data_IF_657852873465
#
_entry.id   IF_657852873465
#
_cell.length_a   1.000
_cell.length_b   1.000
_cell.length_c   1.000
_cell.angle_alpha   90.00
_cell.angle_beta   90.00
_cell.angle_gamma   90.00
#
_symmetry.space_group_name_H-M   'P 1'
#
loop_
_entity.id
_entity.type
_entity.pdbx_description
1 polymer ?
#
# COMPACT_ATOMS: atom_id res chain seq x y z
N UNK A 1 9.05 -28.51 4.97
CA UNK A 1 7.66 -28.42 5.70
C UNK A 1 7.67 -27.21 5.46
N UNK A 2 6.89 -26.65 4.51
CA UNK A 2 6.31 -24.97 4.11
C UNK A 2 5.74 -24.53 5.35
N UNK A 3 6.34 -23.63 5.96
CA UNK A 3 5.36 -22.71 7.02
C UNK A 3 4.54 -21.76 6.02
N UNK A 4 3.45 -21.81 6.30
CA UNK A 4 2.32 -21.09 5.66
C UNK A 4 2.51 -19.65 6.08
N UNK A 5 3.03 -18.87 5.06
CA UNK A 5 2.80 -17.19 5.46
C UNK A 5 0.95 -16.71 5.91
N UNK A 6 1.57 -15.69 6.52
CA UNK A 6 -0.07 -15.34 6.90
C UNK A 6 -0.12 -14.24 5.88
N UNK A 7 -1.72 -14.74 4.66
CA UNK A 7 -2.11 -14.08 3.98
C UNK A 7 -2.23 -12.50 4.55
N UNK A 8 -1.11 -11.58 3.63
CA UNK A 8 -0.77 -10.25 3.86
C UNK A 8 -2.26 -9.17 3.84
N UNK A 9 -3.24 -9.33 3.48
CA UNK A 9 -4.99 -8.92 3.00
C UNK A 9 -5.74 -8.51 4.60
N UNK A 10 -5.11 -8.35 5.51
CA UNK A 10 -5.71 -8.59 6.66
C UNK A 10 -6.66 -7.44 6.56
N UNK A 11 -6.45 -6.35 6.08
CA UNK A 11 -7.56 -4.55 6.86
C UNK A 11 -8.65 -4.86 5.26
N UNK A 12 -8.54 -5.50 4.39
CA UNK A 12 -9.76 -5.48 3.25
C UNK A 12 -10.63 -6.39 3.88
N UNK A 13 -9.92 -7.36 4.70
CA UNK A 13 -10.68 -8.67 4.93
C UNK A 13 -11.35 -8.11 6.23
N UNK A 14 -11.43 -7.30 6.93
CA UNK A 14 -11.97 -6.73 7.91
C UNK A 14 -13.34 -5.66 7.70
N UNK A 15 -13.19 -5.12 6.47
CA UNK A 15 -13.71 -4.24 5.71
C UNK A 15 -14.93 -5.13 5.24
N UNK A 16 -14.77 -6.18 4.25
CA UNK A 16 -15.31 -7.26 3.61
C UNK A 16 -16.49 -7.88 4.77
N UNK A 17 -15.67 -8.26 5.78
CA UNK A 17 -16.68 -8.73 6.57
C UNK A 17 -18.01 -8.14 7.33
N UNK A 18 -18.01 -6.70 7.18
CA UNK A 18 -18.71 -5.98 7.76
C UNK A 18 -19.63 -5.60 7.00
N UNK A 19 -19.76 -6.10 5.08
CA UNK A 19 -20.87 -6.23 4.12
C UNK A 19 -21.32 -7.75 3.61
N UNK A 20 -20.84 -8.64 4.78
CA UNK A 20 -21.39 -10.24 4.66
C UNK A 20 -20.75 -11.15 3.23
N UNK A 21 -19.86 -11.32 3.39
CA UNK A 21 -19.60 -11.67 2.08
C UNK A 21 -18.14 -12.58 3.35
N UNK A 22 -18.98 -13.95 3.71
CA UNK A 22 -18.30 -15.23 3.88
C UNK A 22 -17.35 -15.57 4.18
N UNK A 23 -16.51 -15.83 2.49
CA UNK A 23 -15.91 -15.97 2.22
C UNK A 23 -14.79 -14.59 0.97
N UNK A 24 -13.43 -14.11 1.83
CA UNK A 24 -13.01 -13.12 0.45
C UNK A 24 -11.99 -13.88 -0.36
N UNK A 25 -12.77 -13.81 -1.28
CA UNK A 25 -11.81 -14.46 -2.54
C UNK A 25 -10.99 -13.26 -3.10
N UNK A 26 -10.44 -13.26 -3.54
CA UNK A 26 -9.28 -12.23 -4.51
C UNK A 26 -10.35 -11.62 -5.54
N UNK A 27 -11.14 -12.13 -5.98
CA UNK A 27 -12.63 -11.62 -7.11
C UNK A 27 -13.54 -10.44 -6.10
N UNK A 28 -13.30 -10.87 -4.90
CA UNK A 28 -14.91 -9.96 -4.21
C UNK A 28 -13.29 -8.15 -3.67
N UNK A 29 -12.43 -8.27 -3.60
CA UNK A 29 -11.26 -7.17 -3.88
C UNK A 29 -11.34 -6.82 -4.69
N UNK A 30 -10.86 -7.36 -6.41
CA UNK A 30 -11.44 -6.41 -7.40
C UNK A 30 -12.17 -6.35 -8.10
N UNK A 31 -13.68 -6.70 -7.24
CA UNK A 31 -14.71 -5.98 -7.48
C UNK A 31 -15.41 -4.77 -6.93
N UNK A 32 -14.62 -4.82 -5.67
CA UNK A 32 -15.28 -3.62 -4.74
C UNK A 32 -13.68 -2.80 -5.08
N UNK A 33 -12.85 -2.96 -5.90
CA UNK A 33 -11.82 -1.79 -6.27
C UNK A 33 -12.17 -1.35 -7.45
N UNK A 34 -13.37 -1.98 -8.55
CA UNK A 34 -13.56 -1.57 -9.58
C UNK A 34 -14.77 -0.57 -9.33
N UNK A 35 -15.32 -1.12 -8.49
CA UNK A 35 -16.97 -0.03 -8.38
C UNK A 35 -16.47 1.54 -7.38
N UNK A 36 -14.89 1.25 -7.09
CA UNK A 36 -14.49 2.62 -6.21
C UNK A 36 -13.72 3.19 -7.72
N UNK A 37 -12.89 3.06 -8.68
CA UNK A 37 -12.60 3.79 -9.27
C UNK A 37 -13.45 3.74 -10.55
N UNK A 38 -14.37 2.82 -11.44
CA UNK A 38 -15.51 3.29 -11.73
C UNK A 38 -16.85 4.51 -11.25
N UNK A 39 -16.53 4.97 -10.16
CA UNK A 39 -17.69 6.00 -10.01
C UNK A 39 -17.91 7.39 -10.78
N UNK A 40 -19.19 7.63 -10.88
CA UNK A 40 -19.00 8.55 -11.42
C UNK A 40 -18.27 10.06 -11.37
N UNK A 41 -18.11 10.90 -12.19
CA UNK A 41 -17.63 11.84 -11.60
C UNK A 41 -16.43 11.38 -10.46
N UNK A 42 -15.53 10.80 -10.66
CA UNK A 42 -14.98 10.62 -9.00
C UNK A 42 -13.42 11.36 -9.40
N UNK A 43 -13.18 11.43 -10.59
CA UNK A 43 -11.89 12.53 -10.88
C UNK A 43 -11.96 13.98 -10.41
N UNK A 44 -13.04 14.87 -10.20
CA UNK A 44 -13.50 15.77 -9.51
C UNK A 44 -13.16 16.04 -8.22
N UNK A 45 -13.13 14.83 -7.68
CA UNK A 45 -12.61 15.25 -5.97
C UNK A 45 -11.61 14.40 -5.52
N UNK A 46 -10.91 13.31 -6.73
CA UNK A 46 -9.32 12.27 -6.00
C UNK A 46 -8.49 12.75 -7.71
N UNK A 47 -7.53 13.26 -6.96
CA UNK A 47 -6.18 13.51 -7.86
C UNK A 47 -5.51 12.11 -7.71
N UNK A 48 -5.63 11.20 -7.21
CA UNK A 48 -4.89 10.08 -7.00
C UNK A 48 -5.20 8.88 -6.12
N UNK A 49 -5.04 7.87 -6.65
CA UNK A 49 -5.43 6.42 -5.93
C UNK A 49 -4.55 5.65 -5.40
N UNK A 50 -4.21 5.25 -4.24
CA UNK A 50 -2.99 4.30 -4.09
C UNK A 50 -3.84 3.02 -3.62
N UNK A 51 -2.78 2.21 -4.41
CA UNK A 51 -3.64 0.95 -4.56
C UNK A 51 -2.22 -0.02 -3.71
N UNK A 52 -2.63 -1.51 -3.42
CA UNK A 52 -1.92 -2.66 -2.96
C UNK A 52 -1.06 -3.09 -4.39
N UNK A 53 -0.11 -3.65 -4.28
CA UNK A 53 0.29 -4.32 -5.14
C UNK A 53 -0.81 -5.61 -5.98
N UNK A 54 -1.13 -6.29 -5.47
CA UNK A 54 -2.61 -6.89 -5.83
C UNK A 54 -3.65 -6.32 -6.44
N UNK A 55 -3.75 -5.04 -6.37
CA UNK A 55 -4.95 -4.11 -6.89
C UNK A 55 -4.41 -3.56 -8.22
N UNK A 56 -2.80 -3.27 -8.24
CA UNK A 56 -2.14 -2.98 -9.33
C UNK A 56 -2.09 -4.00 -10.42
N UNK A 57 -2.09 -4.86 -10.41
CA UNK A 57 -1.90 -5.93 -11.17
C UNK A 57 -3.70 -6.67 -11.55
N UNK A 58 -4.11 -6.22 -11.21
CA UNK A 58 -5.84 -6.55 -11.58
C UNK A 58 -6.28 -5.15 -12.78
N UNK A 59 -7.21 -5.70 -13.42
CA UNK A 59 -8.09 -4.87 -14.24
C UNK A 59 -9.93 -5.21 -13.98
N UNK A 60 -10.46 -4.66 -14.78
CA UNK A 60 -12.30 -4.28 -14.28
C UNK A 60 -12.37 -5.06 -15.51
N UNK A 61 -13.75 -5.37 -15.30
CA UNK A 61 -15.02 -6.59 -16.37
C UNK A 61 -14.34 -5.90 -17.69
N UNK A 62 -14.09 -4.97 -18.23
CA UNK A 62 -13.63 -4.19 -19.12
C UNK A 62 -12.20 -5.03 -19.66
N UNK A 63 -11.58 -5.56 -19.26
CA UNK A 63 -9.76 -6.09 -18.91
C UNK A 63 -8.99 -5.04 -19.21
N UNK A 64 -9.77 -3.45 -19.21
CA UNK A 64 -8.61 -2.47 -18.49
C UNK A 64 -7.69 -2.66 -17.41
N UNK A 65 -6.17 -2.74 -17.22
CA UNK A 65 -5.83 -2.33 -16.22
C UNK A 65 -6.13 -1.07 -15.21
N UNK A 66 -6.34 -1.47 -13.66
CA UNK A 66 -6.63 -0.73 -12.74
C UNK A 66 -6.06 0.86 -12.67
N UNK A 67 -4.70 1.16 -13.16
CA UNK A 67 -4.01 2.34 -13.37
C UNK A 67 -4.35 2.41 -14.78
N UNK A 68 -4.59 1.88 -15.58
CA UNK A 68 -4.90 2.80 -16.99
C UNK A 68 -6.13 3.53 -16.85
N UNK A 69 -7.07 2.65 -15.92
CA UNK A 69 -8.71 3.53 -16.05
C UNK A 69 -8.18 4.64 -15.02
N UNK A 70 -7.46 4.36 -14.08
CA UNK A 70 -7.23 5.95 -13.01
C UNK A 70 -6.49 7.10 -14.31
N UNK A 71 -6.10 6.52 -15.08
CA UNK A 71 -5.11 7.53 -15.91
C UNK A 71 -5.75 8.34 -16.97
N UNK A 72 -6.69 7.48 -17.41
CA UNK A 72 -8.05 8.12 -18.52
C UNK A 72 -9.08 8.44 -17.82
N UNK A 73 -9.13 8.48 -16.62
CA UNK A 73 -10.60 9.94 -15.58
C UNK A 73 -9.18 10.75 -15.33
N UNK A 74 -7.71 10.69 -15.60
CA UNK A 74 -6.86 11.98 -15.22
C UNK A 74 -6.80 11.70 -13.66
N UNK A 75 -6.90 10.28 -12.95
CA UNK A 75 -6.29 10.15 -11.53
C UNK A 75 -4.91 9.44 -11.77
N UNK A 76 -4.03 9.97 -10.61
CA UNK A 76 -2.81 9.70 -10.38
C UNK A 76 -2.59 8.26 -10.13
N UNK A 77 -2.43 6.88 -10.50
CA UNK A 77 -2.15 5.68 -10.19
C UNK A 77 -0.82 6.20 -8.57
N UNK A 78 -1.44 5.44 -7.76
CA UNK A 78 -0.33 5.31 -6.62
C UNK A 78 0.06 4.12 -5.88
N UNK A 79 0.86 3.57 -5.47
CA UNK A 79 1.53 1.96 -5.11
C UNK A 79 2.16 2.54 -3.32
N UNK A 80 1.53 1.24 -2.69
CA UNK A 80 1.65 1.39 -1.33
C UNK A 80 2.85 0.11 -1.65
N UNK A 81 3.97 0.45 -0.58
CA UNK A 81 5.13 -0.17 -1.03
C UNK A 81 6.09 -0.82 0.04
N UNK A 82 5.60 -0.24 1.45
CA UNK A 82 5.88 -1.29 3.03
C UNK A 82 5.28 -2.19 2.67
N UNK A 83 6.19 -3.03 3.45
CA UNK A 83 5.50 -4.50 3.97
C UNK A 83 5.19 -4.87 5.13
N UNK A 84 4.88 -4.09 5.94
CA UNK A 84 3.76 -3.71 7.18
C UNK A 84 5.14 -3.30 8.55
N UNK A 85 4.65 -3.60 9.34
CA UNK A 85 5.33 -2.98 10.89
C UNK A 85 5.95 -4.54 11.31
N UNK A 86 7.24 -3.93 12.11
CA UNK A 86 7.85 -4.90 13.00
C UNK A 86 8.38 -4.34 14.74
N UNK A 87 8.45 -5.22 15.50
CA UNK A 87 8.31 -4.58 16.40
C UNK A 87 10.16 -4.12 16.41
N UNK A 88 10.68 -2.74 17.07
CA UNK A 88 11.87 -2.03 16.96
C UNK A 88 12.87 -3.39 17.86
N UNK A 89 12.17 -3.74 19.17
CA UNK A 89 12.74 -4.21 20.07
C UNK A 89 11.48 -5.07 20.87
N UNK A 90 12.18 -6.22 21.46
CA UNK A 90 11.29 -7.39 22.15
C UNK A 90 10.58 -7.04 23.35
N UNK A 91 10.99 -5.70 23.99
CA UNK A 91 10.66 -4.72 25.19
C UNK A 91 9.68 -3.82 25.13
N UNK A 92 9.36 -3.62 23.71
CA UNK A 92 8.74 -2.06 23.86
C UNK A 92 7.16 -2.85 22.80
N UNK A 93 6.70 -2.09 22.58
CA UNK A 93 5.00 -2.23 21.78
C UNK A 93 5.04 -1.63 20.38
N UNK A 94 6.50 -0.55 20.03
CA UNK A 94 6.75 -0.05 19.10
C UNK A 94 7.73 -0.69 18.03
N UNK A 95 7.13 -0.07 16.82
CA UNK A 95 7.48 -0.85 15.61
C UNK A 95 8.30 0.00 14.39
N UNK A 96 9.12 -0.31 13.85
CA UNK A 96 9.46 0.27 12.38
C UNK A 96 8.77 -0.27 11.92
N UNK A 97 9.11 -0.05 9.89
CA UNK A 97 8.14 -0.60 8.74
C UNK A 97 9.14 -1.21 8.23
N UNK A 98 8.97 -2.34 7.49
CA UNK A 98 9.47 -3.28 6.57
C UNK A 98 9.38 -2.74 5.20
N UNK A 99 10.23 -3.32 4.03
CA UNK A 99 10.59 -3.58 2.82
C UNK A 99 11.51 -2.68 1.78
N UNK A 100 12.37 -2.83 2.43
CA UNK A 100 14.04 -2.39 1.98
C UNK A 100 14.39 -3.46 1.23
N UNK A 101 14.66 -4.82 0.87
CA UNK A 101 15.09 -5.87 0.55
C UNK A 101 15.31 -5.75 -1.02
N UNK A 102 13.64 -4.90 -1.82
CA UNK A 102 14.15 -4.93 -2.95
C UNK A 102 12.86 -3.86 -3.29
N UNK A 103 13.18 -2.69 -2.44
CA UNK A 103 12.35 -1.67 -2.75
C UNK A 103 12.96 -1.13 -4.14
N UNK A 104 13.69 -0.99 -4.75
CA UNK A 104 14.48 0.06 -5.64
C UNK A 104 13.70 -0.94 -7.11
N UNK A 105 14.18 -2.29 -6.87
CA UNK A 105 13.18 -3.02 -8.00
C UNK A 105 11.77 -2.90 -8.07
N UNK A 106 10.84 -3.13 -7.21
CA UNK A 106 10.00 -2.64 -6.66
C UNK A 106 9.06 -1.02 -7.34
N UNK A 107 9.88 -0.41 -7.38
CA UNK A 107 9.58 1.26 -7.28
C UNK A 107 9.47 1.32 -9.01
N UNK A 108 11.26 0.86 -9.80
CA UNK A 108 11.76 0.55 -10.99
C UNK A 108 9.72 -0.28 -11.54
N UNK A 109 9.58 -0.95 -11.12
CA UNK A 109 8.65 -1.89 -12.04
C UNK A 109 7.26 -1.28 -11.85
N UNK A 110 6.89 -0.66 -11.30
CA UNK A 110 5.69 -0.08 -10.53
C UNK A 110 6.12 1.34 -11.17
N UNK A 111 6.76 2.16 -11.05
CA UNK A 111 6.74 3.62 -12.50
C UNK A 111 6.66 3.06 -13.25
N UNK A 112 7.33 1.71 -14.17
CA UNK A 112 6.87 1.98 -15.29
C UNK A 112 6.04 1.06 -16.21
N UNK A 113 5.33 0.89 -14.87
CA UNK A 113 3.55 0.39 -15.32
C UNK A 113 2.57 1.32 -15.11
N UNK A 114 3.34 2.86 -15.05
CA UNK A 114 2.10 3.80 -14.79
C UNK A 114 2.11 4.38 -13.26
N UNK A 115 2.41 3.86 -12.16
CA UNK A 115 2.36 4.64 -11.07
C UNK A 115 3.18 5.70 -10.79
N UNK A 116 2.40 6.85 -10.58
CA UNK A 116 3.02 8.36 -10.40
C UNK A 116 3.49 9.11 -8.99
N UNK A 117 3.22 7.83 -7.83
CA UNK A 117 3.64 8.26 -6.62
C UNK A 117 3.61 7.00 -5.60
N UNK A 118 4.14 7.02 -4.68
CA UNK A 118 3.88 5.65 -3.87
C UNK A 118 3.83 6.07 -1.98
N UNK A 119 3.79 5.01 -1.31
CA UNK A 119 3.35 5.34 -0.09
C UNK A 119 4.11 4.38 0.81
N UNK A 120 4.85 4.63 1.96
CA UNK A 120 5.15 3.73 3.14
C UNK A 120 4.46 4.70 4.40
N UNK A 121 4.05 3.32 5.27
CA UNK A 121 3.44 4.27 6.33
C UNK A 121 4.74 3.33 7.73
N UNK A 122 4.69 4.49 8.65
CA UNK A 122 5.22 4.45 9.48
C UNK A 122 4.63 4.44 11.26
N UNK A 123 4.85 3.78 12.12
CA UNK A 123 3.42 4.13 13.67
C UNK A 123 4.30 4.37 14.45
N UNK A 124 4.25 5.20 15.31
CA UNK A 124 4.94 5.98 16.61
C UNK A 124 3.51 5.51 17.62
N UNK A 125 4.25 4.77 19.06
CA UNK A 125 3.18 4.54 19.78
C UNK A 125 3.13 5.95 21.22
N UNK A 126 1.70 5.97 21.06
CA UNK A 126 1.53 7.49 22.24
C UNK A 126 1.30 7.09 23.27
N UNK A 127 2.05 6.77 24.22
CA UNK A 127 1.97 6.12 26.08
C UNK A 127 3.03 6.64 26.57
N UNK A 128 2.77 6.66 28.05
CA UNK A 128 3.52 7.00 29.25
C UNK A 128 5.00 6.87 28.56
N UNK A 129 5.98 7.75 28.22
CA UNK A 129 7.94 7.13 27.53
C UNK A 129 7.76 6.78 26.22
N UNK A 130 6.56 6.96 25.78
CA UNK A 130 6.59 7.23 24.25
C UNK A 130 6.02 7.91 23.81
N UNK A 131 6.48 8.10 22.14
CA UNK A 131 7.44 7.08 21.43
C UNK A 131 8.36 7.61 21.96
N UNK A 132 9.66 6.46 21.70
CA UNK A 132 10.92 6.56 22.22
C UNK A 132 11.45 6.91 21.37
N UNK A 133 13.05 7.84 21.77
CA UNK A 133 13.73 8.54 20.71
C UNK A 133 14.31 7.33 19.75
N UNK A 134 14.78 6.38 20.20
CA UNK A 134 14.82 5.09 18.97
C UNK A 134 13.81 4.89 18.32
N UNK A 135 12.73 5.26 18.46
CA UNK A 135 11.35 4.70 17.53
C UNK A 135 11.05 5.96 16.76
N UNK A 136 11.40 7.58 17.04
CA UNK A 136 11.65 8.15 16.31
C UNK A 136 12.20 8.30 15.38
N UNK A 137 13.69 8.15 15.47
CA UNK A 137 14.92 7.75 14.77
C UNK A 137 15.09 6.84 13.87
N UNK A 138 14.33 6.22 14.00
CA UNK A 138 14.27 4.89 13.22
C UNK A 138 13.45 4.91 12.47
N UNK A 139 11.99 5.48 12.53
CA UNK A 139 11.18 5.71 11.75
C UNK A 139 11.86 6.80 10.71
N UNK A 140 12.12 7.91 11.36
CA UNK A 140 12.73 8.96 10.11
C UNK A 140 13.72 8.68 9.41
N UNK A 141 14.13 7.69 10.18
CA UNK A 141 15.52 7.03 8.78
C UNK A 141 14.92 6.79 7.65
N UNK A 142 13.82 5.61 7.96
CA UNK A 142 13.04 4.98 7.53
C UNK A 142 12.76 5.00 6.26
N UNK A 143 11.73 6.36 6.46
CA UNK A 143 10.62 7.46 5.80
C UNK A 143 11.78 8.06 4.37
N UNK A 144 13.21 8.99 5.30
CA UNK A 144 14.00 9.52 4.25
C UNK A 144 14.74 8.34 3.05
N UNK A 145 14.95 7.14 3.53
CA UNK A 145 15.61 6.30 3.17
C UNK A 145 14.61 5.63 1.80
N UNK A 146 13.45 5.37 2.16
CA UNK A 146 12.19 5.81 1.31
C UNK A 146 11.82 6.13 0.12
N UNK A 147 12.24 7.90 1.18
CA UNK A 147 11.70 8.80 -0.17
C UNK A 147 13.23 9.15 -1.03
N UNK A 148 14.43 8.93 -0.51
CA UNK A 148 15.41 8.85 -1.25
C UNK A 148 15.58 7.67 -2.78
N UNK A 149 14.98 6.94 -2.59
CA UNK A 149 15.33 5.61 -3.09
C UNK A 149 13.64 5.93 -4.57
N UNK A 150 12.66 5.97 -3.41
CA UNK A 150 11.53 6.75 -4.65
C UNK A 150 11.67 7.84 -6.00
N UNK A 151 12.57 9.13 -5.35
CA UNK A 151 12.88 10.07 -5.88
C UNK A 151 14.03 9.56 -6.70
N UNK A 152 14.56 8.42 -6.94
CA UNK A 152 16.10 8.36 -7.31
C UNK A 152 15.50 7.32 -8.60
N UNK A 153 14.24 6.81 -8.63
CA UNK A 153 13.44 5.84 -9.75
C UNK A 153 12.04 6.43 -10.19
N UNK A 154 11.58 7.38 -9.67
CA UNK A 154 10.05 8.26 -10.27
C UNK A 154 10.89 9.45 -11.06
N UNK A 155 10.22 9.63 -12.00
CA UNK A 155 10.90 11.00 -12.26
C UNK A 155 9.25 12.26 -12.13
#
# INVERSE_FOLDING_TARGET
>A
MKVPIPLRNGLIRLMLKIQVLDTIVTENRRIYRQLLFTSPDIEKYISGAIMHEETFDQGSDSSEQFPDLLISAGILPGIKLDKGLESITSKTNETTTLGFDDLEKRCEYFYSRGAKFAKWRCVLCMETNKPTELAIWNNAIVLARFATICQSKGD
#
